data_IF_110311086181
#
_entry.id   IF_110311086181
#
_cell.length_a   1.000
_cell.length_b   1.000
_cell.length_c   1.000
_cell.angle_alpha   90.00
_cell.angle_beta   90.00
_cell.angle_gamma   90.00
#
_symmetry.space_group_name_H-M   'P 1'
#
loop_
_entity.id
_entity.type
_entity.pdbx_description
1 polymer ?
#
# COMPACT_ATOMS: atom_id res chain seq x y z
N UNK A 1 -11.22 5.94 28.01
CA UNK A 1 -11.25 5.60 26.35
C UNK A 1 -9.66 6.18 25.42
N UNK A 2 -9.24 5.67 24.77
CA UNK A 2 -7.54 5.39 24.32
C UNK A 2 -7.27 5.90 23.41
N UNK A 3 -6.76 7.35 22.86
CA UNK A 3 -6.87 8.40 22.02
C UNK A 3 -5.79 8.54 21.30
N UNK A 4 -4.86 7.44 21.64
CA UNK A 4 -3.63 7.22 20.50
C UNK A 4 -2.93 6.02 20.49
N UNK A 5 -2.81 5.25 19.12
CA UNK A 5 -1.92 4.19 19.03
C UNK A 5 -0.44 3.72 19.61
N UNK A 6 -0.62 2.79 19.98
CA UNK A 6 0.73 1.85 20.20
C UNK A 6 1.96 2.34 19.30
N UNK A 7 3.22 2.58 19.82
CA UNK A 7 4.73 3.31 19.21
C UNK A 7 4.58 2.33 18.01
N UNK A 8 4.39 1.21 17.90
CA UNK A 8 4.78 0.19 16.72
C UNK A 8 3.76 0.69 15.56
N UNK A 9 2.64 0.98 15.98
CA UNK A 9 1.69 1.14 14.89
C UNK A 9 1.94 2.27 14.46
N UNK A 10 2.59 3.42 14.79
CA UNK A 10 2.37 4.94 14.54
C UNK A 10 3.59 4.82 14.01
N UNK A 11 4.90 3.94 14.04
CA UNK A 11 6.10 3.56 13.12
C UNK A 11 5.46 3.34 11.73
N UNK A 12 4.85 1.99 11.72
CA UNK A 12 4.11 1.47 10.66
C UNK A 12 3.51 1.89 9.55
N UNK A 13 2.64 3.17 10.32
CA UNK A 13 1.92 4.58 9.53
C UNK A 13 2.71 4.92 9.36
N UNK A 14 4.00 5.84 9.96
CA UNK A 14 4.99 7.12 9.55
C UNK A 14 5.63 5.82 8.44
N UNK A 15 5.99 4.80 8.00
CA UNK A 15 6.60 4.16 7.41
C UNK A 15 5.89 4.01 6.21
N UNK A 16 4.48 4.04 5.77
CA UNK A 16 3.85 3.73 4.76
C UNK A 16 3.67 5.20 4.58
N UNK A 17 3.66 6.47 5.17
CA UNK A 17 3.10 7.71 4.40
C UNK A 17 4.37 7.81 3.74
N UNK A 18 5.72 7.81 4.13
CA UNK A 18 6.91 8.25 3.50
C UNK A 18 7.39 7.24 2.48
N UNK A 19 6.55 6.08 2.37
CA UNK A 19 6.97 5.64 0.94
C UNK A 19 5.56 5.73 0.17
N UNK A 20 4.22 6.53 0.05
CA UNK A 20 3.30 7.12 -0.37
C UNK A 20 4.30 8.56 -0.77
N UNK A 21 4.48 9.21 -0.26
CA UNK A 21 5.62 10.59 -0.80
C UNK A 21 6.31 10.57 -1.38
N UNK A 22 7.13 9.60 -1.86
CA UNK A 22 8.45 9.25 -2.15
C UNK A 22 7.64 8.53 -3.71
N UNK A 23 6.53 7.81 -3.47
CA UNK A 23 6.09 6.67 -4.64
C UNK A 23 5.00 6.85 -5.36
N UNK A 24 4.27 7.36 -5.02
CA UNK A 24 2.51 7.74 -5.48
C UNK A 24 2.68 8.41 -6.58
N UNK A 25 2.46 7.84 -8.07
CA UNK A 25 2.02 8.04 -9.27
C UNK A 25 1.70 9.53 -9.05
N UNK A 26 2.30 10.49 -9.85
CA UNK A 26 1.33 11.86 -10.35
C UNK A 26 -0.09 11.66 -11.06
N UNK A 27 -0.63 12.58 -10.59
CA UNK A 27 -2.55 12.23 -10.88
C UNK A 27 -2.41 13.01 -12.30
N UNK A 28 -1.58 12.95 -12.86
CA UNK A 28 -1.63 13.18 -14.43
C UNK A 28 -1.36 11.70 -15.12
N UNK A 29 -0.49 10.57 -14.18
CA UNK A 29 -0.46 9.98 -15.09
C UNK A 29 -1.41 8.26 -14.41
N UNK A 30 -2.53 9.21 -13.94
CA UNK A 30 -3.42 8.03 -13.44
C UNK A 30 -4.61 8.35 -14.01
N UNK A 31 -4.82 8.92 -14.98
CA UNK A 31 -6.25 9.69 -15.57
C UNK A 31 -7.47 8.45 -16.02
N UNK A 32 -6.34 7.17 -16.70
CA UNK A 32 -6.83 5.97 -16.89
C UNK A 32 -7.63 5.72 -16.70
N UNK A 33 -9.26 5.84 -16.21
CA UNK A 33 -10.14 4.73 -15.87
C UNK A 33 -10.60 3.39 -16.08
N UNK A 34 -10.74 2.40 -15.28
CA UNK A 34 -10.97 0.90 -15.65
C UNK A 34 -12.17 1.15 -16.43
N UNK A 35 -12.64 0.35 -17.27
CA UNK A 35 -13.60 0.50 -18.25
C UNK A 35 -14.34 -1.03 -18.15
N UNK A 36 -13.70 -1.56 -17.20
CA UNK A 36 -14.17 -3.59 -16.67
C UNK A 36 -13.65 -3.97 -15.61
N UNK A 37 -14.14 -4.83 -15.01
CA UNK A 37 -13.78 -5.51 -13.60
C UNK A 37 -12.46 -6.10 -14.36
N UNK A 38 -12.46 -6.58 -15.54
CA UNK A 38 -10.95 -7.17 -15.69
C UNK A 38 -10.44 -6.05 -16.87
N UNK A 39 -10.61 -5.03 -16.72
CA UNK A 39 -9.61 -3.94 -17.71
C UNK A 39 -8.91 -3.18 -16.57
N UNK A 40 -8.04 -3.46 -16.78
CA UNK A 40 -6.69 -2.89 -15.39
C UNK A 40 -5.94 -1.81 -16.38
N UNK A 41 -6.06 -0.64 -16.07
CA UNK A 41 -4.77 0.43 -16.96
C UNK A 41 -3.35 -0.12 -16.40
N UNK A 42 -2.68 0.84 -17.40
CA UNK A 42 -1.18 0.25 -17.64
C UNK A 42 -0.71 0.73 -15.66
N UNK A 43 -0.60 2.22 -15.22
CA UNK A 43 -0.22 2.40 -14.27
C UNK A 43 -1.51 2.36 -12.91
N UNK A 44 -2.24 0.69 -12.69
CA UNK A 44 -2.43 0.64 -11.66
C UNK A 44 -1.82 -0.58 -11.72
N UNK A 45 -1.63 -1.34 -12.41
CA UNK A 45 -0.66 -2.46 -12.59
C UNK A 45 0.79 -2.27 -12.13
N UNK A 46 1.36 -1.00 -12.65
CA UNK A 46 2.74 -0.59 -12.09
C UNK A 46 2.32 -0.41 -10.74
N UNK A 47 1.84 0.64 -10.30
CA UNK A 47 1.60 0.38 -8.93
C UNK A 47 0.90 -0.81 -7.95
N UNK A 48 -0.02 -1.71 -8.39
CA UNK A 48 -0.01 -2.86 -7.43
C UNK A 48 1.41 -3.39 -7.25
N UNK A 49 2.18 -3.84 -8.64
CA UNK A 49 3.31 -4.32 -8.22
C UNK A 49 4.79 -3.84 -7.98
N UNK A 50 4.69 -2.16 -7.61
CA UNK A 50 5.47 -1.48 -6.95
C UNK A 50 4.73 -1.92 -4.84
N UNK A 51 3.68 -1.89 -4.62
CA UNK A 51 3.10 -2.05 -3.74
C UNK A 51 3.57 -3.62 -3.24
N UNK A 52 3.19 -4.44 -4.18
CA UNK A 52 3.63 -6.14 -3.66
C UNK A 52 5.09 -5.99 -3.18
N UNK A 53 6.00 -5.28 -4.42
CA UNK A 53 7.52 -5.82 -4.09
C UNK A 53 7.95 -4.90 -2.97
N UNK A 54 6.99 -4.10 -2.33
CA UNK A 54 7.71 -3.27 -0.73
C UNK A 54 6.54 -3.88 0.08
N UNK A 55 5.62 -5.05 -0.08
CA UNK A 55 5.28 -5.21 1.04
C UNK A 55 3.82 -4.77 1.05
N UNK A 56 3.18 -3.76 0.25
CA UNK A 56 2.33 -3.03 0.90
C UNK A 56 1.01 -3.24 0.23
N UNK A 57 1.39 -4.54 -0.72
CA UNK A 57 -0.12 -4.96 -1.21
C UNK A 57 -0.95 -5.44 -0.46
N UNK A 58 -0.42 -6.74 0.33
CA UNK A 58 -0.80 -7.57 1.31
C UNK A 58 -0.13 -7.70 2.75
N UNK A 59 -0.27 -6.41 3.66
CA UNK A 59 0.38 -6.28 4.44
C UNK A 59 0.34 -7.25 5.30
N UNK A 60 -0.86 -7.89 5.83
CA UNK A 60 -0.94 -9.33 6.71
C UNK A 60 0.11 -10.39 6.33
N UNK A 61 -0.36 -10.69 5.02
CA UNK A 61 0.48 -11.44 4.32
C UNK A 61 2.41 -12.16 5.39
N UNK A 62 2.58 -12.86 5.49
CA UNK A 62 4.15 -13.65 5.54
C UNK A 62 4.75 -12.81 4.30
N UNK A 63 5.94 -12.36 4.73
CA UNK A 63 6.96 -11.82 3.69
C UNK A 63 7.25 -12.60 2.64
N UNK A 64 7.01 -13.94 2.65
CA UNK A 64 7.05 -14.71 1.68
C UNK A 64 5.85 -14.78 0.34
N UNK A 65 5.13 -14.04 0.58
CA UNK A 65 3.77 -13.71 -0.09
C UNK A 65 3.71 -12.35 -0.54
N UNK A 66 5.33 -11.40 -0.18
CA UNK A 66 5.23 -9.96 -0.08
C UNK A 66 4.32 -9.22 0.44
N UNK A 67 3.83 -9.94 1.78
CA UNK A 67 3.30 -8.93 2.98
C UNK A 67 4.80 -8.50 4.09
N UNK A 68 3.74 -7.89 5.10
CA UNK A 68 4.66 -7.98 6.20
C UNK A 68 4.53 -8.12 7.73
N UNK A 69 3.69 -9.33 7.59
CA UNK A 69 3.10 -9.73 9.01
C UNK A 69 2.29 -8.84 9.77
N UNK A 70 1.49 -7.60 9.06
CA UNK A 70 1.11 -6.61 9.77
C UNK A 70 -0.48 -7.28 10.75
N UNK A 71 0.18 -6.83 11.96
CA UNK A 71 -1.28 -7.23 12.82
C UNK A 71 -2.95 -6.32 12.32
N UNK A 72 -4.02 -6.84 13.09
CA UNK A 72 -5.02 -6.23 13.09
C UNK A 72 -4.87 -4.83 13.50
N UNK A 73 -4.57 -4.22 13.84
CA UNK A 73 -3.98 -2.70 14.59
C UNK A 73 -3.39 -1.75 13.44
N UNK A 74 -2.69 -2.82 12.31
CA UNK A 74 -1.57 -2.33 11.18
C UNK A 74 -2.78 -2.20 9.98
N UNK A 75 -3.65 -3.06 9.72
CA UNK A 75 -4.33 -3.43 8.54
C UNK A 75 -5.32 -1.89 8.15
#
# INVERSE_FOLDING_TARGET
>A
MQLTFDSDVEEFRAEFSAFLDENLPPASETLERPRSVSHMPQWARDWQRLLFDNGWLLPTQPPEFGGRNATVNQQ
#
